data_IF_554297077587
#
_entry.id   IF_554297077587
#
_cell.length_a   1.000
_cell.length_b   1.000
_cell.length_c   1.000
_cell.angle_alpha   90.00
_cell.angle_beta   90.00
_cell.angle_gamma   90.00
#
_symmetry.space_group_name_H-M   'P 1'
#
loop_
_entity.id
_entity.type
_entity.pdbx_description
1 polymer ?
#
# COMPACT_ATOMS: atom_id res chain seq x y z
N UNK A 1 51.10 60.43 18.61
CA UNK A 1 51.45 59.09 18.69
C UNK A 1 50.01 58.53 18.21
N UNK A 2 49.21 58.28 17.46
CA UNK A 2 47.86 57.75 17.79
C UNK A 2 48.13 55.61 17.17
N UNK A 3 47.92 54.84 17.77
CA UNK A 3 47.74 53.65 17.99
C UNK A 3 46.56 52.74 17.33
N UNK A 4 46.30 52.47 16.27
CA UNK A 4 45.05 52.11 15.55
C UNK A 4 45.04 50.65 16.08
N UNK A 5 44.21 50.22 16.58
CA UNK A 5 44.19 48.48 16.56
C UNK A 5 43.09 48.48 15.75
N UNK A 6 43.40 47.69 14.74
CA UNK A 6 42.59 46.63 13.58
C UNK A 6 41.95 45.71 14.15
N UNK A 7 40.74 45.51 14.61
CA UNK A 7 40.15 44.44 15.39
C UNK A 7 39.93 43.45 14.06
N UNK A 8 40.14 42.32 13.70
CA UNK A 8 39.89 41.15 13.33
C UNK A 8 38.22 40.86 13.31
N UNK A 9 37.46 40.96 12.88
CA UNK A 9 36.20 40.08 13.18
C UNK A 9 36.20 39.07 12.42
N UNK A 10 36.64 37.78 12.93
CA UNK A 10 36.87 36.64 12.45
C UNK A 10 34.86 35.50 11.79
N UNK A 11 34.76 35.91 11.23
CA UNK A 11 33.28 35.35 10.88
C UNK A 11 33.53 33.60 10.14
N UNK A 12 33.01 32.94 11.23
CA UNK A 12 32.88 31.62 10.80
C UNK A 12 31.76 31.34 10.28
N UNK A 13 31.96 31.55 8.38
CA UNK A 13 30.91 30.67 8.35
C UNK A 13 30.43 29.33 8.62
N UNK A 14 29.65 28.67 9.00
CA UNK A 14 29.29 27.23 9.47
C UNK A 14 28.36 27.25 8.07
N UNK A 15 29.25 26.32 7.34
CA UNK A 15 28.40 25.75 6.15
C UNK A 15 27.63 24.47 6.84
N UNK A 16 26.42 24.90 6.93
CA UNK A 16 25.31 23.66 7.09
C UNK A 16 24.87 23.17 6.23
N UNK A 17 25.79 21.84 5.30
CA UNK A 17 25.67 21.06 4.69
C UNK A 17 24.41 19.82 4.47
N UNK A 18 23.23 20.61 4.41
CA UNK A 18 21.82 19.72 3.74
C UNK A 18 22.21 18.82 2.88
N UNK A 19 22.65 17.65 3.64
CA UNK A 19 22.36 16.39 2.77
C UNK A 19 21.14 16.24 2.41
N UNK A 20 20.80 16.52 1.22
CA UNK A 20 19.99 16.08 0.49
C UNK A 20 19.43 14.77 0.51
N UNK A 21 18.48 13.87 1.18
CA UNK A 21 17.93 12.69 1.43
C UNK A 21 17.71 12.20 0.48
N UNK A 22 18.38 11.81 -0.28
CA UNK A 22 17.89 11.31 -2.15
C UNK A 22 16.87 10.07 -1.51
N UNK A 23 15.35 10.35 -2.09
CA UNK A 23 14.32 9.43 -1.68
C UNK A 23 14.38 8.43 -2.73
N UNK A 24 14.63 6.87 -2.68
CA UNK A 24 14.42 6.21 -4.11
C UNK A 24 12.54 6.20 -4.15
N UNK A 25 12.66 6.24 -5.35
CA UNK A 25 10.56 6.27 -5.54
C UNK A 25 11.00 4.65 -6.86
N UNK A 26 9.88 3.77 -6.44
CA UNK A 26 9.45 2.41 -7.02
C UNK A 26 8.50 2.36 -7.82
N UNK A 27 8.06 2.26 -9.02
CA UNK A 27 6.63 1.97 -9.36
C UNK A 27 5.99 0.50 -9.33
N UNK A 28 5.12 0.13 -9.53
CA UNK A 28 4.60 -1.42 -9.42
C UNK A 28 4.63 -2.04 -11.02
N UNK A 29 4.91 -2.83 -10.93
CA UNK A 29 4.96 -4.20 -12.06
C UNK A 29 3.77 -4.56 -12.06
N UNK A 30 2.79 -4.04 -12.80
CA UNK A 30 1.29 -4.77 -12.97
C UNK A 30 1.21 -6.46 -13.73
N UNK A 31 2.49 -6.53 -14.55
CA UNK A 31 2.37 -8.16 -14.82
C UNK A 31 2.37 -9.20 -14.32
N UNK A 32 3.40 -8.31 -13.08
CA UNK A 32 3.90 -10.00 -11.95
C UNK A 32 2.90 -9.08 -10.63
N UNK A 33 1.81 -8.38 -10.38
CA UNK A 33 1.48 -7.71 -9.36
C UNK A 33 0.14 -8.41 -9.11
N UNK A 34 -0.92 -8.78 -8.17
CA UNK A 34 -1.99 -8.99 -7.69
C UNK A 34 -2.24 -8.37 -6.22
N UNK A 35 -3.52 -7.57 -6.25
CA UNK A 35 -4.47 -7.53 -5.24
C UNK A 35 -5.41 -8.07 -5.16
N UNK A 36 -5.65 -9.15 -3.94
CA UNK A 36 -6.37 -9.89 -3.66
C UNK A 36 -7.27 -10.12 -2.54
N UNK A 37 -8.91 -10.86 -2.38
CA UNK A 37 -8.65 -10.70 -1.09
C UNK A 37 -9.53 -12.35 -1.04
N UNK A 38 -9.84 -12.78 0.13
CA UNK A 38 -10.45 -13.96 0.45
C UNK A 38 -11.53 -13.75 1.95
N UNK A 39 -12.67 -14.22 1.39
CA UNK A 39 -13.72 -14.49 2.05
C UNK A 39 -13.98 -15.61 2.51
N UNK A 40 -14.94 -15.98 4.01
CA UNK A 40 -15.51 -17.22 4.17
C UNK A 40 -16.78 -17.11 3.63
N UNK A 41 -17.19 -18.36 2.67
CA UNK A 41 -18.59 -18.52 2.84
C UNK A 41 -19.37 -19.43 3.31
N UNK A 42 -20.27 -19.01 4.02
CA UNK A 42 -21.45 -20.24 4.33
C UNK A 42 -20.45 -21.10 5.46
N UNK A 43 -19.34 -20.35 5.92
CA UNK A 43 -18.61 -20.93 7.01
C UNK A 43 -17.84 -22.40 6.51
N UNK A 44 -17.99 -22.35 5.14
CA UNK A 44 -17.65 -24.27 5.03
C UNK A 44 -16.77 -23.97 3.41
N UNK A 45 -16.47 -22.58 3.47
CA UNK A 45 -15.69 -22.35 1.88
C UNK A 45 -15.00 -21.10 2.03
N UNK A 46 -13.93 -20.83 0.77
CA UNK A 46 -13.06 -19.71 0.74
C UNK A 46 -13.99 -19.11 -1.04
N UNK A 47 -14.67 -17.88 -0.84
CA UNK A 47 -14.35 -17.08 -2.16
C UNK A 47 -13.01 -16.09 -2.28
N UNK A 48 -12.59 -16.11 -3.09
CA UNK A 48 -11.50 -15.64 -3.65
C UNK A 48 -12.13 -14.83 -5.06
N UNK A 49 -11.33 -13.55 -4.79
CA UNK A 49 -11.37 -12.49 -5.60
C UNK A 49 -9.80 -11.65 -5.92
N UNK A 50 -10.07 -10.65 -7.09
CA UNK A 50 -8.89 -10.17 -6.65
C UNK A 50 -9.15 -8.87 -7.37
N UNK A 51 -8.99 -7.41 -7.57
CA UNK A 51 -8.68 -6.61 -8.49
C UNK A 51 -7.50 -6.26 -9.48
N UNK A 52 -8.38 -6.36 -10.95
CA UNK A 52 -7.18 -6.58 -12.16
C UNK A 52 -6.87 -5.24 -12.07
N UNK A 53 -6.69 -3.57 -12.12
CA UNK A 53 -6.40 -2.61 -12.26
C UNK A 53 -5.57 -1.92 -11.23
N UNK A 54 -4.55 -1.86 -10.39
CA UNK A 54 -4.10 -1.68 -9.37
C UNK A 54 -2.57 -0.80 -9.85
N UNK A 55 -2.39 -0.05 -9.03
CA UNK A 55 -1.26 0.92 -9.28
C UNK A 55 -0.73 1.35 -8.00
N UNK A 56 0.69 0.93 -7.85
CA UNK A 56 1.49 0.95 -6.07
C UNK A 56 2.29 1.96 -6.38
N UNK A 57 2.60 2.67 -5.96
CA UNK A 57 3.93 3.67 -5.40
C UNK A 57 4.94 3.68 -4.06
N UNK A 58 6.03 3.16 -4.18
CA UNK A 58 6.39 2.85 -2.89
C UNK A 58 7.82 3.96 -2.71
N UNK A 59 7.88 5.21 -1.46
CA UNK A 59 9.11 5.47 -1.49
C UNK A 59 9.86 5.26 -0.21
N UNK A 60 11.28 5.48 -0.04
CA UNK A 60 12.15 5.26 0.73
C UNK A 60 13.11 6.09 0.69
N UNK A 61 13.76 6.20 1.86
CA UNK A 61 14.95 6.96 1.79
C UNK A 61 16.12 6.55 1.89
N UNK A 62 15.93 5.19 2.03
CA UNK A 62 16.91 4.03 2.19
C UNK A 62 16.17 2.48 1.39
N UNK A 63 17.02 2.75 -0.19
CA UNK A 63 16.46 1.72 -0.72
C UNK A 63 17.27 0.36 -0.37
N UNK A 64 18.01 0.00 0.75
CA UNK A 64 18.23 -1.19 0.97
C UNK A 64 17.37 -1.82 2.63
N UNK A 65 16.60 -0.47 2.85
CA UNK A 65 15.63 -1.14 4.21
C UNK A 65 14.32 -0.05 4.07
N UNK A 66 13.25 -0.68 4.14
CA UNK A 66 11.94 -0.23 3.79
C UNK A 66 11.25 0.50 5.01
N UNK A 67 12.17 0.17 5.96
CA UNK A 67 11.69 1.01 7.46
C UNK A 67 11.08 2.71 7.22
N UNK A 68 10.37 3.32 7.58
CA UNK A 68 9.40 4.41 6.87
C UNK A 68 9.34 4.85 5.44
N UNK A 69 9.18 3.31 5.07
CA UNK A 69 8.62 3.68 3.62
C UNK A 69 7.27 4.35 3.66
N UNK A 70 7.01 4.72 2.76
CA UNK A 70 5.44 5.57 1.85
C UNK A 70 4.71 4.38 1.12
N UNK A 71 3.86 3.56 1.31
CA UNK A 71 2.91 2.91 0.31
C UNK A 71 2.01 3.14 0.16
N UNK A 72 1.76 3.54 -1.22
CA UNK A 72 0.27 4.16 -2.14
C UNK A 72 0.08 3.84 -3.15
N UNK A 73 -0.82 2.81 -2.91
CA UNK A 73 -1.93 1.69 -3.73
C UNK A 73 -3.29 2.82 -4.15
N UNK A 74 -3.75 2.85 -4.89
CA UNK A 74 -4.60 2.30 -5.67
C UNK A 74 -5.50 1.43 -6.68
N UNK A 75 -6.43 0.79 -6.50
CA UNK A 75 -6.84 0.05 -7.31
C UNK A 75 -8.49 0.24 -7.65
N UNK A 76 -8.66 0.24 -9.00
CA UNK A 76 -10.13 0.48 -9.88
C UNK A 76 -10.99 -0.72 -9.52
N UNK A 77 -11.90 -0.73 -7.81
CA UNK A 77 -13.38 -1.15 -8.04
C UNK A 77 -14.34 -1.74 -8.95
N UNK A 78 -14.12 -1.19 -10.15
CA UNK A 78 -14.89 -1.36 -11.20
C UNK A 78 -14.34 -2.89 -11.98
N UNK A 79 -13.16 -3.11 -11.52
CA UNK A 79 -12.27 -4.37 -11.92
C UNK A 79 -12.56 -5.70 -11.21
N UNK A 80 -13.20 -5.84 -10.22
CA UNK A 80 -13.10 -6.58 -9.16
C UNK A 80 -13.81 -7.96 -10.53
N UNK A 81 -12.51 -9.31 -9.64
CA UNK A 81 -12.69 -9.89 -10.48
C UNK A 81 -13.15 -11.71 -9.64
N UNK A 82 -13.79 -12.37 -9.66
CA UNK A 82 -13.87 -13.70 -8.78
C UNK A 82 -13.82 -14.99 -9.76
N UNK A 83 -13.87 -14.40 -11.36
CA UNK A 83 -14.29 -15.15 -11.55
C UNK A 83 -15.21 -16.28 -12.23
N UNK A 84 -16.45 -15.30 -11.57
CA UNK A 84 -18.14 -15.68 -11.79
C UNK A 84 -18.63 -14.28 -12.17
N UNK A 85 -18.64 -13.97 -13.52
CA UNK A 85 -19.39 -12.31 -13.91
C UNK A 85 -20.57 -12.12 -13.08
N UNK A 86 -21.45 -13.21 -13.39
CA UNK A 86 -23.00 -12.56 -12.27
C UNK A 86 -22.59 -11.82 -11.00
N UNK A 87 -21.67 -13.20 -10.03
CA UNK A 87 -21.31 -12.23 -8.67
C UNK A 87 -20.53 -10.88 -8.81
N UNK A 88 -19.37 -10.98 -9.63
CA UNK A 88 -18.60 -9.67 -10.20
C UNK A 88 -19.25 -8.84 -10.28
N UNK A 89 -20.82 -8.93 -11.17
CA UNK A 89 -21.65 -7.32 -11.17
C UNK A 89 -22.37 -7.15 -10.01
N UNK A 90 -22.87 -7.81 -9.07
CA UNK A 90 -23.48 -7.90 -7.97
C UNK A 90 -22.16 -7.53 -6.77
N UNK A 91 -21.26 -7.72 -6.92
CA UNK A 91 -20.35 -6.92 -6.05
C UNK A 91 -19.94 -5.57 -6.59
N UNK A 92 -20.26 -5.38 -7.70
CA UNK A 92 -20.12 -3.79 -8.57
C UNK A 92 -21.35 -2.83 -8.07
N UNK A 93 -22.36 -3.84 -7.56
CA UNK A 93 -23.38 -2.81 -7.18
C UNK A 93 -23.59 -2.32 -6.05
N UNK A 94 -24.67 -1.62 -5.99
CA UNK A 94 -25.01 -0.97 -4.31
C UNK A 94 -25.19 -1.52 -3.32
N UNK A 95 -25.93 -2.71 -3.35
CA UNK A 95 -25.69 -3.93 -2.43
C UNK A 95 -24.02 -4.08 -1.94
N UNK A 96 -23.02 -3.33 -2.31
CA UNK A 96 -21.69 -3.70 -2.20
C UNK A 96 -20.80 -2.71 -2.29
N UNK A 97 -20.33 -2.76 -3.58
CA UNK A 97 -19.09 -1.64 -3.74
C UNK A 97 -19.51 -0.56 -4.12
N UNK A 98 -21.02 -0.16 -4.55
CA UNK A 98 -21.21 0.70 -5.36
C UNK A 98 -20.73 1.48 -6.74
N UNK A 99 -19.90 0.96 -7.07
CA UNK A 99 -18.65 1.44 -8.25
C UNK A 99 -19.16 2.16 -8.77
N UNK A 100 -20.24 2.45 -9.22
CA UNK A 100 -20.69 3.79 -9.46
C UNK A 100 -20.10 5.00 -9.08
N UNK A 101 -20.35 5.18 -7.45
CA UNK A 101 -20.44 6.17 -6.81
C UNK A 101 -19.19 6.10 -6.21
N UNK A 102 -18.48 5.17 -5.84
CA UNK A 102 -17.27 4.99 -5.48
C UNK A 102 -16.17 3.71 -6.36
N UNK A 103 -15.80 4.78 -7.30
CA UNK A 103 -14.88 3.56 -8.15
C UNK A 103 -13.22 3.23 -7.46
N UNK A 104 -12.99 3.73 -6.73
CA UNK A 104 -12.00 3.72 -6.37
C UNK A 104 -11.58 3.41 -4.59
N UNK A 105 -10.60 2.18 -4.79
CA UNK A 105 -9.63 1.87 -3.31
C UNK A 105 -8.65 2.25 -3.38
N UNK A 106 -8.33 2.73 -2.37
CA UNK A 106 -6.97 3.54 -2.14
C UNK A 106 -6.22 3.30 -0.49
N UNK A 107 -5.16 2.83 -0.51
CA UNK A 107 -4.34 2.56 0.55
C UNK A 107 -3.17 3.47 0.77
N UNK A 108 -3.09 4.54 1.79
CA UNK A 108 -1.86 5.06 2.12
C UNK A 108 -0.86 4.87 3.13
N UNK A 109 -0.22 4.63 3.39
CA UNK A 109 0.84 4.32 4.74
C UNK A 109 1.15 5.51 5.16
N UNK A 110 0.71 5.42 6.95
CA UNK A 110 1.08 6.79 7.73
C UNK A 110 2.49 6.42 8.47
N UNK A 111 2.73 5.09 8.16
CA UNK A 111 3.56 4.17 8.99
C UNK A 111 4.46 2.96 8.16
N UNK A 112 5.78 2.68 8.29
CA UNK A 112 6.23 1.08 7.97
C UNK A 112 7.44 0.84 8.59
N UNK A 113 7.08 0.67 9.76
CA UNK A 113 8.21 0.35 10.74
C UNK A 113 8.41 -1.71 10.93
N UNK A 114 9.65 -1.72 11.02
CA UNK A 114 10.70 -3.01 10.88
C UNK A 114 10.18 -3.46 12.26
N UNK A 115 9.64 -4.91 11.70
CA UNK A 115 8.92 -5.52 13.48
C UNK A 115 10.63 -6.76 13.54
N UNK A 116 10.94 -8.03 12.93
CA UNK A 116 11.96 -8.76 12.37
C UNK A 116 11.85 -9.32 11.27
N UNK A 117 13.31 -9.64 10.69
CA UNK A 117 14.00 -9.84 9.73
C UNK A 117 13.70 -8.82 8.48
N UNK A 118 12.64 -9.82 7.96
CA UNK A 118 11.97 -8.83 6.49
C UNK A 118 10.39 -8.57 6.37
N UNK A 119 10.38 -8.00 7.70
CA UNK A 119 8.81 -8.03 8.22
C UNK A 119 8.55 -7.04 8.67
N UNK A 120 7.65 -5.85 8.33
CA UNK A 120 7.23 -4.63 8.94
C UNK A 120 5.88 -4.77 8.61
N UNK A 121 5.63 -3.84 10.02
CA UNK A 121 4.51 -3.58 10.19
C UNK A 121 3.97 -1.91 9.75
N UNK A 122 2.92 -2.18 8.64
CA UNK A 122 2.51 -1.19 7.92
C UNK A 122 0.87 -0.25 8.30
N UNK A 123 0.84 0.30 8.75
CA UNK A 123 -0.38 1.50 9.38
C UNK A 123 -0.44 2.36 8.20
N UNK A 124 -1.84 2.49 7.74
CA UNK A 124 -1.95 3.55 7.03
C UNK A 124 -3.48 3.39 7.10
N UNK A 125 -3.81 4.35 5.97
CA UNK A 125 -5.41 4.91 5.91
C UNK A 125 -5.84 3.97 4.76
N UNK A 126 -7.04 3.16 4.75
CA UNK A 126 -7.65 2.63 4.09
C UNK A 126 -8.93 3.17 3.36
N UNK A 127 -8.98 3.98 2.44
CA UNK A 127 -10.39 4.00 1.52
C UNK A 127 -11.10 3.36 0.81
N UNK A 128 -12.48 3.01 0.72
CA UNK A 128 -13.17 1.90 -0.21
C UNK A 128 -14.55 2.53 0.42
N UNK A 129 -15.65 2.47 -0.47
CA UNK A 129 -17.00 3.03 -0.50
C UNK A 129 -17.67 4.17 0.32
N UNK A 130 -16.50 4.92 0.18
CA UNK A 130 -16.71 6.41 0.55
C UNK A 130 -16.55 6.48 2.13
N UNK A 131 -16.04 5.37 3.09
CA UNK A 131 -15.23 5.16 4.30
C UNK A 131 -13.95 5.44 4.41
N UNK A 132 -13.13 5.56 5.19
CA UNK A 132 -11.93 5.55 5.50
C UNK A 132 -11.57 5.19 6.83
N UNK A 133 -10.33 4.29 7.38
CA UNK A 133 -10.22 3.82 8.12
C UNK A 133 -8.99 3.34 8.42
N UNK A 134 -8.55 3.50 9.16
CA UNK A 134 -6.92 3.18 9.65
C UNK A 134 -6.60 1.89 9.96
N UNK A 135 -6.05 1.00 9.22
CA UNK A 135 -6.04 -0.25 9.16
C UNK A 135 -4.16 -0.54 9.33
N UNK A 136 -3.70 -1.57 10.09
CA UNK A 136 -2.77 -2.14 10.07
C UNK A 136 -2.47 -3.47 9.57
N UNK A 137 -1.62 -4.20 8.59
CA UNK A 137 -1.07 -4.75 7.46
C UNK A 137 0.69 -5.17 7.70
N UNK A 138 0.43 -6.31 7.50
CA UNK A 138 2.07 -7.22 7.88
C UNK A 138 2.88 -6.88 6.18
N UNK A 139 3.75 -6.21 5.99
CA UNK A 139 4.58 -6.32 4.77
C UNK A 139 6.02 -7.21 5.11
N UNK A 140 5.81 -8.01 3.93
CA UNK A 140 7.20 -8.59 4.03
C UNK A 140 7.83 -9.06 2.55
N UNK A 141 8.93 -8.15 2.82
CA UNK A 141 10.01 -7.74 1.80
C UNK A 141 10.85 -9.64 1.49
N UNK A 142 9.90 -9.72 0.29
CA UNK A 142 11.06 -11.23 -0.48
C UNK A 142 12.72 -10.97 -0.87
N UNK A 143 12.67 -9.95 -1.34
CA UNK A 143 14.25 -9.76 -1.46
C UNK A 143 14.17 -8.43 -3.03
N UNK A 144 15.27 -8.79 -3.28
CA UNK A 144 15.53 -7.95 -4.70
C UNK A 144 15.99 -8.89 -5.69
N UNK A 145 16.14 -8.23 -6.85
CA UNK A 145 16.44 -9.05 -8.06
C UNK A 145 16.64 -7.85 -9.39
N UNK A 146 16.89 -8.17 -10.67
CA UNK A 146 16.98 -7.19 -11.65
C UNK A 146 16.25 -7.35 -12.77
N UNK A 147 15.09 -7.46 -13.39
CA UNK A 147 14.47 -7.32 -14.50
C UNK A 147 15.05 -7.70 -15.45
N UNK A 148 14.70 -8.15 -16.92
CA UNK A 148 15.31 -8.16 -18.09
C UNK A 148 15.77 -6.71 -18.67
N UNK A 149 15.04 -5.92 -17.95
CA UNK A 149 15.82 -4.31 -18.42
C UNK A 149 17.05 -4.43 -17.52
N UNK A 150 17.14 -4.88 -16.69
CA UNK A 150 18.52 -5.03 -15.90
C UNK A 150 18.29 -3.41 -14.65
N UNK A 151 17.02 -2.83 -14.92
CA UNK A 151 16.50 -2.30 -13.37
C UNK A 151 16.45 -3.11 -12.03
N UNK A 152 16.53 -2.91 -11.24
CA UNK A 152 16.38 -3.40 -10.06
C UNK A 152 15.06 -3.35 -9.34
N UNK A 153 14.90 -4.65 -9.13
CA UNK A 153 13.41 -4.75 -8.74
C UNK A 153 13.09 -5.19 -6.89
N UNK A 154 12.21 -4.68 -6.49
CA UNK A 154 11.58 -5.19 -4.95
C UNK A 154 10.43 -6.31 -4.85
N UNK A 155 10.69 -7.27 -4.51
CA UNK A 155 9.35 -7.70 -3.79
C UNK A 155 8.48 -7.65 -2.84
N UNK A 156 7.31 -7.60 -2.29
CA UNK A 156 6.46 -7.39 -1.41
C UNK A 156 5.37 -8.80 -1.38
N UNK A 157 5.07 -9.21 -0.27
CA UNK A 157 3.87 -9.81 0.17
C UNK A 157 3.14 -9.26 1.06
N UNK A 158 2.12 -8.80 0.97
CA UNK A 158 1.29 -7.53 2.31
C UNK A 158 -0.09 -8.36 2.66
N UNK A 159 -0.23 -9.00 3.51
CA UNK A 159 -1.43 -9.29 4.18
C UNK A 159 -2.02 -8.45 5.24
N UNK A 160 -3.27 -9.02 5.65
CA UNK A 160 -3.97 -8.29 6.51
C UNK A 160 -5.40 -9.24 6.61
N UNK A 161 -6.32 -8.19 7.68
CA UNK A 161 -7.89 -8.41 7.94
C UNK A 161 -8.48 -7.51 8.29
N UNK A 162 -9.46 -7.04 7.33
CA UNK A 162 -10.58 -6.00 7.56
C UNK A 162 -11.97 -6.73 7.72
N UNK A 163 -12.71 -5.71 8.38
CA UNK A 163 -14.27 -5.70 8.03
C UNK A 163 -14.92 -5.60 7.23
N UNK A 164 -15.69 -6.16 6.40
CA UNK A 164 -16.53 -5.55 5.20
C UNK A 164 -17.30 -4.34 5.89
N UNK A 165 -18.08 -4.56 6.86
CA UNK A 165 -19.06 -3.86 7.87
C UNK A 165 -18.26 -2.59 8.18
N UNK A 166 -16.99 -2.45 8.64
CA UNK A 166 -16.56 -0.93 8.38
C UNK A 166 -16.54 -0.04 7.56
N UNK A 167 -16.54 -0.73 6.43
CA UNK A 167 -17.09 0.03 5.25
C UNK A 167 -17.93 -0.23 4.48
N UNK A 168 -19.47 -0.45 5.64
CA UNK A 168 -20.69 -0.50 4.65
C UNK A 168 -20.56 -1.11 3.34
N UNK A 169 -19.69 -2.08 3.37
CA UNK A 169 -19.47 -3.21 2.08
C UNK A 169 -20.89 -4.19 2.29
N UNK A 170 -22.04 -4.76 1.67
CA UNK A 170 -23.02 -5.64 2.00
C UNK A 170 -23.75 -5.27 3.38
N UNK A 171 -23.98 -4.37 3.54
CA UNK A 171 -24.45 -4.13 5.02
C UNK A 171 -26.07 -5.41 5.70
N UNK A 172 -26.53 -5.47 4.14
CA UNK A 172 -27.74 -6.17 4.16
C UNK A 172 -27.05 -7.86 4.24
N UNK A 173 -26.06 -8.15 3.82
CA UNK A 173 -25.83 -9.95 3.53
C UNK A 173 -25.42 -10.49 4.78
N UNK A 174 -26.02 -11.25 5.35
CA UNK A 174 -25.81 -11.89 6.40
C UNK A 174 -24.42 -12.23 6.76
N UNK A 175 -23.83 -12.08 7.83
CA UNK A 175 -22.28 -12.71 8.43
C UNK A 175 -22.95 -14.02 8.00
N UNK A 176 -23.64 -15.02 8.88
CA UNK A 176 -23.71 -16.86 8.15
C UNK A 176 -23.28 -17.14 6.70
N UNK A 177 -23.51 -16.19 5.87
CA UNK A 177 -23.74 -16.25 3.78
C UNK A 177 -22.21 -16.09 3.70
N UNK A 178 -22.12 -14.97 3.94
CA UNK A 178 -20.50 -13.94 3.39
C UNK A 178 -20.13 -13.48 5.03
N UNK A 179 -18.85 -14.02 5.48
CA UNK A 179 -18.30 -13.74 6.98
C UNK A 179 -17.56 -12.23 7.01
N UNK A 180 -18.06 -11.47 7.89
CA UNK A 180 -17.56 -9.94 7.99
C UNK A 180 -16.20 -9.77 7.93
N UNK A 181 -14.75 -10.95 8.08
CA UNK A 181 -13.86 -10.29 8.13
C UNK A 181 -13.49 -11.34 6.72
N UNK A 182 -12.73 -9.91 6.31
CA UNK A 182 -12.25 -10.59 4.80
C UNK A 182 -10.46 -10.08 4.89
N UNK A 183 -9.73 -11.57 4.71
CA UNK A 183 -8.55 -11.32 4.31
C UNK A 183 -7.91 -10.74 3.22
N UNK A 184 -6.98 -9.59 3.38
CA UNK A 184 -6.34 -8.88 2.32
C UNK A 184 -4.75 -9.48 2.12
N UNK A 185 -5.19 -9.83 0.05
CA UNK A 185 -3.45 -9.95 0.28
C UNK A 185 -2.74 -9.84 -0.96
N UNK A 186 -1.77 -8.88 -0.94
CA UNK A 186 -1.28 -8.45 -2.11
C UNK A 186 0.69 -8.90 -2.18
N UNK A 187 0.53 -9.30 -3.48
CA UNK A 187 2.18 -9.95 -3.89
C UNK A 187 2.06 -8.54 -5.07
N UNK A 188 3.53 -8.00 -4.65
CA UNK A 188 3.92 -6.54 -5.04
C UNK A 188 5.43 -7.02 -6.01
N UNK A 189 5.64 -6.59 -7.23
CA UNK A 189 7.18 -6.43 -7.75
C UNK A 189 6.88 -4.80 -8.23
N UNK A 190 7.89 -4.36 -7.74
CA UNK A 190 8.15 -3.01 -7.59
C UNK A 190 9.48 -2.57 -8.15
N UNK A 191 9.46 -1.79 -9.21
CA UNK A 191 10.86 -1.59 -9.95
C UNK A 191 10.89 0.02 -9.37
N UNK A 192 12.43 0.08 -9.57
CA UNK A 192 13.09 1.21 -9.16
C UNK A 192 13.14 2.02 -10.33
N UNK A 193 12.90 3.36 -9.82
CA UNK A 193 12.56 4.74 -11.14
C UNK A 193 13.81 4.90 -10.89
#
# INVERSE_FOLDING_TARGET
MKKSTYLFLLIALVAFSFKMISSASWGIDSAHSRLGFNVVHMGISDANGSFDKVSCNVTTANDKDFTDATFDLVADANTINTGLEARDNHLRSEDFFAVSQHPVIAFKSTSCKKVKGKKYLLTGNLSMHGVTKEVMLTATHNGYAKNRAGLDVAGFKITGKIKRSDFSIGKDMPVAVVADEIQLEADLEVVKN
#
